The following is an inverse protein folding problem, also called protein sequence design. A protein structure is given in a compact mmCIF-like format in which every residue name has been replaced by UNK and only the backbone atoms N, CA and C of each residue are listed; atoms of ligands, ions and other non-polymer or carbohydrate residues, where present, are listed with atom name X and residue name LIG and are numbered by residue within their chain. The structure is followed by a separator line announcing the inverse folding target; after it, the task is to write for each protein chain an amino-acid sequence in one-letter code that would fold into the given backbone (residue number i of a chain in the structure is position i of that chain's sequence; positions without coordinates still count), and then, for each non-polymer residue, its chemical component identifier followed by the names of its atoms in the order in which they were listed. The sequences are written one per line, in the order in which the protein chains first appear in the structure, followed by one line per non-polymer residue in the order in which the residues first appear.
data_IF_547700639400
#
_entry.id   IF_547700639400
#
_cell.length_a   1.000
_cell.length_b   1.000
_cell.length_c   1.000
_cell.angle_alpha   90.00
_cell.angle_beta   90.00
_cell.angle_gamma   90.00
#
_symmetry.space_group_name_H-M   'P 1'
#
loop_
_entity.id
_entity.type
_entity.pdbx_description
1 polymer ?
#
# COMPACT_ATOMS: atom_id res chain seq x y z
N UNK A 1 -203.44 95.13 -42.20
CA UNK A 1 -203.97 94.56 -42.51
C UNK A 1 -203.38 93.40 -41.69
N UNK A 2 -203.95 91.90 -41.30
CA UNK A 2 -203.07 90.64 -40.85
C UNK A 2 -201.94 90.52 -39.90
N UNK A 3 -202.52 90.39 -38.33
CA UNK A 3 -202.27 89.04 -37.65
C UNK A 3 -201.62 87.73 -38.99
N UNK A 4 -200.78 87.02 -38.00
CA UNK A 4 -200.56 86.45 -36.45
C UNK A 4 -199.35 86.15 -36.21
N UNK A 5 -198.47 85.59 -34.89
CA UNK A 5 -198.99 85.19 -33.57
C UNK A 5 -197.42 85.06 -32.64
N UNK A 6 -197.83 85.43 -31.21
CA UNK A 6 -196.84 84.60 -30.16
C UNK A 6 -196.63 83.53 -29.75
N UNK A 7 -195.36 82.78 -29.85
CA UNK A 7 -195.34 81.81 -28.88
C UNK A 7 -193.92 82.36 -27.83
N UNK A 8 -193.69 81.85 -26.37
CA UNK A 8 -192.99 82.19 -25.49
C UNK A 8 -192.80 81.06 -24.51
N UNK A 9 -191.33 80.72 -24.17
CA UNK A 9 -190.95 80.28 -22.95
C UNK A 9 -189.41 79.51 -22.86
N UNK A 10 -188.99 80.18 -21.50
CA UNK A 10 -188.43 79.58 -20.74
C UNK A 10 -186.43 79.49 -21.22
N UNK A 11 -185.92 79.37 -19.89
CA UNK A 11 -184.17 79.71 -19.92
C UNK A 11 -183.68 78.36 -19.46
N UNK A 12 -182.73 77.41 -19.59
CA UNK A 12 -181.84 76.48 -18.25
C UNK A 12 -180.22 76.91 -18.38
N UNK A 13 -180.11 77.04 -16.97
CA UNK A 13 -178.64 77.33 -16.52
C UNK A 13 -177.52 76.28 -16.91
N UNK A 14 -177.08 76.31 -18.23
CA UNK A 14 -175.40 75.44 -17.75
C UNK A 14 -174.02 75.81 -18.96
N UNK A 15 -174.18 76.45 -19.43
CA UNK A 15 -172.94 77.23 -20.28
C UNK A 15 -171.80 78.24 -19.78
N UNK A 16 -171.88 78.82 -18.54
CA UNK A 16 -171.43 79.63 -17.84
C UNK A 16 -169.64 79.26 -17.35
N UNK A 17 -170.01 78.08 -16.99
CA UNK A 17 -168.64 77.25 -16.03
C UNK A 17 -168.04 76.73 -17.24
N UNK A 18 -168.03 76.80 -18.40
CA UNK A 18 -167.11 76.45 -19.71
C UNK A 18 -165.85 77.49 -19.78
N UNK A 19 -166.18 78.65 -19.97
CA UNK A 19 -165.65 79.89 -20.33
C UNK A 19 -164.12 80.21 -19.05
N UNK A 20 -164.02 79.40 -18.11
CA UNK A 20 -162.77 80.14 -16.87
C UNK A 20 -161.79 78.79 -17.26
N UNK A 21 -161.99 77.93 -17.85
CA UNK A 21 -160.95 77.02 -17.56
C UNK A 21 -160.33 76.95 -18.95
N UNK A 22 -160.57 77.87 -20.07
CA UNK A 22 -159.38 78.04 -20.95
C UNK A 22 -158.96 79.12 -20.90
N UNK A 23 -159.24 80.14 -19.95
CA UNK A 23 -158.66 81.83 -19.79
C UNK A 23 -157.29 81.29 -19.23
N UNK A 24 -156.68 80.59 -18.43
CA UNK A 24 -155.91 80.48 -16.97
C UNK A 24 -154.75 79.52 -17.63
N UNK A 25 -155.03 78.92 -18.77
CA UNK A 25 -153.88 78.09 -19.47
C UNK A 25 -152.87 78.66 -20.58
N UNK A 26 -153.29 80.41 -20.32
CA UNK A 26 -152.42 81.28 -21.58
C UNK A 26 -151.67 82.56 -21.02
N UNK A 27 -151.46 82.26 -19.47
CA UNK A 27 -150.45 82.70 -18.91
C UNK A 27 -149.22 82.24 -17.99
N UNK A 28 -148.56 81.35 -18.23
CA UNK A 28 -147.07 80.57 -17.66
C UNK A 28 -146.23 80.58 -18.68
N UNK A 29 -144.40 80.69 -18.52
CA UNK A 29 -143.68 81.15 -19.36
C UNK A 29 -143.00 80.49 -19.93
N UNK A 30 -142.34 80.47 -21.17
CA UNK A 30 -141.12 79.75 -21.92
C UNK A 30 -139.97 79.46 -21.44
N UNK A 31 -140.24 78.18 -20.67
CA UNK A 31 -138.62 77.32 -20.29
C UNK A 31 -137.47 77.46 -20.98
N UNK A 32 -136.48 78.30 -20.15
CA UNK A 32 -134.84 78.14 -21.05
C UNK A 32 -134.56 76.42 -20.83
N UNK A 33 -134.04 75.94 -21.45
CA UNK A 33 -133.24 74.78 -21.79
C UNK A 33 -132.11 74.87 -21.15
N UNK A 34 -131.98 74.15 -19.89
CA UNK A 34 -130.59 74.01 -19.03
C UNK A 34 -129.98 73.09 -20.40
N UNK A 35 -128.37 73.39 -20.13
CA UNK A 35 -127.14 72.59 -21.42
C UNK A 35 -127.23 70.91 -20.16
N UNK A 36 -127.62 70.05 -20.74
CA UNK A 36 -126.92 68.82 -20.44
C UNK A 36 -125.46 68.65 -20.72
N UNK A 37 -125.00 68.12 -19.45
CA UNK A 37 -123.58 67.73 -19.83
C UNK A 37 -123.01 66.84 -20.03
N UNK A 38 -121.87 66.12 -20.65
CA UNK A 38 -121.64 64.94 -21.17
C UNK A 38 -121.13 64.10 -19.45
N UNK A 39 -121.60 62.58 -19.19
CA UNK A 39 -120.61 62.09 -18.72
C UNK A 39 -119.17 62.53 -18.93
N UNK A 40 -118.84 62.60 -17.32
CA UNK A 40 -117.02 63.17 -17.35
C UNK A 40 -116.44 64.13 -17.14
N UNK A 41 -117.60 65.37 -17.47
CA UNK A 41 -117.15 66.89 -17.64
C UNK A 41 -117.56 67.25 -16.03
N UNK A 42 -116.46 68.28 -16.05
CA UNK A 42 -116.74 68.94 -14.80
C UNK A 42 -116.70 70.35 -15.23
N UNK A 43 -117.47 71.12 -14.30
CA UNK A 43 -117.84 72.19 -13.58
C UNK A 43 -116.37 72.69 -13.22
N UNK A 44 -115.89 73.74 -13.59
CA UNK A 44 -115.11 74.97 -12.99
C UNK A 44 -115.75 75.30 -11.39
N UNK A 45 -115.09 74.97 -10.83
CA UNK A 45 -115.67 74.83 -9.20
C UNK A 45 -115.65 76.42 -9.08
N UNK A 46 -115.42 77.30 -9.46
CA UNK A 46 -115.44 78.53 -8.81
C UNK A 46 -117.24 79.13 -9.73
N UNK A 47 -117.47 78.59 -10.59
CA UNK A 47 -118.47 79.31 -10.64
C UNK A 47 -120.20 78.68 -10.40
N UNK A 48 -121.08 79.93 -9.81
CA UNK A 48 -121.76 80.08 -9.56
C UNK A 48 -122.84 79.86 -10.39
N UNK A 49 -124.71 79.08 -9.48
CA UNK A 49 -125.73 79.15 -10.70
C UNK A 49 -126.00 80.36 -11.54
N UNK A 50 -126.67 79.83 -12.52
CA UNK A 50 -126.67 80.97 -14.11
C UNK A 50 -125.45 81.56 -14.33
N UNK A 51 -124.37 81.52 -14.74
CA UNK A 51 -123.44 82.08 -15.51
C UNK A 51 -123.36 81.22 -16.79
N UNK A 52 -124.14 82.01 -17.62
CA UNK A 52 -123.82 81.77 -19.32
C UNK A 52 -122.55 81.33 -20.09
N UNK A 53 -121.61 81.20 -19.20
CA UNK A 53 -119.97 80.69 -20.32
C UNK A 53 -119.34 80.09 -18.96
N UNK A 54 -119.52 79.40 -18.23
CA UNK A 54 -119.25 78.57 -17.08
C UNK A 54 -117.98 77.50 -18.53
N UNK A 55 -117.01 77.39 -17.93
CA UNK A 55 -115.99 76.44 -19.26
C UNK A 55 -116.06 75.42 -18.31
N UNK A 56 -115.90 74.05 -19.08
CA UNK A 56 -116.08 72.78 -18.87
C UNK A 56 -114.69 72.39 -18.94
N UNK A 57 -114.14 71.61 -18.25
CA UNK A 57 -112.33 70.53 -18.31
C UNK A 57 -113.25 69.48 -18.96
N UNK A 58 -111.99 69.30 -19.78
CA UNK A 58 -112.26 67.48 -20.53
C UNK A 58 -111.31 66.98 -19.46
N UNK A 59 -111.71 65.92 -19.26
CA UNK A 59 -110.41 64.35 -18.86
C UNK A 59 -109.57 64.27 -19.79
N UNK A 60 -108.69 63.43 -19.20
CA UNK A 60 -107.22 63.96 -19.30
C UNK A 60 -107.08 63.10 -21.19
N UNK A 61 -106.65 64.58 -22.04
CA UNK A 61 -106.61 64.06 -23.12
C UNK A 61 -105.46 63.46 -23.96
N UNK A 62 -105.58 62.35 -24.43
CA UNK A 62 -105.11 61.79 -25.39
C UNK A 62 -103.22 60.63 -25.02
N UNK A 63 -104.00 60.22 -23.39
CA UNK A 63 -103.32 59.09 -22.92
C UNK A 63 -101.51 59.43 -22.08
N UNK A 64 -101.53 60.95 -22.57
CA UNK A 64 -100.01 61.51 -21.92
C UNK A 64 -100.21 62.20 -20.55
N UNK A 65 -99.68 61.37 -19.79
CA UNK A 65 -99.28 62.00 -18.11
C UNK A 65 -99.61 62.93 -17.78
N UNK A 66 -98.82 64.47 -19.20
CA UNK A 66 -98.26 65.71 -18.43
C UNK A 66 -99.45 66.62 -18.56
N UNK A 67 -100.90 66.30 -18.16
CA UNK A 67 -101.67 67.18 -18.12
C UNK A 67 -101.96 66.94 -16.55
N UNK A 68 -101.45 65.94 -16.25
CA UNK A 68 -101.95 65.03 -15.06
C UNK A 68 -101.58 66.27 -13.97
N UNK A 69 -102.20 67.28 -13.10
CA UNK A 69 -101.67 68.18 -12.39
C UNK A 69 -101.75 67.71 -10.49
N UNK A 70 -102.47 66.91 -10.98
CA UNK A 70 -102.84 65.71 -9.34
C UNK A 70 -103.10 64.41 -9.35
N UNK A 71 -102.82 63.62 -8.22
CA UNK A 71 -103.86 62.18 -8.21
C UNK A 71 -104.08 61.75 -7.29
N UNK A 72 -104.18 62.70 -6.51
CA UNK A 72 -104.73 62.71 -5.00
C UNK A 72 -105.87 61.78 -4.55
N UNK A 73 -106.44 61.16 -5.75
CA UNK A 73 -107.44 59.88 -5.28
C UNK A 73 -106.75 58.47 -5.37
N UNK A 74 -105.34 58.54 -5.24
CA UNK A 74 -104.42 57.22 -5.40
C UNK A 74 -104.50 56.42 -4.44
N UNK A 75 -105.36 56.40 -3.92
CA UNK A 75 -104.99 55.87 -2.12
C UNK A 75 -103.70 54.28 -2.19
N UNK A 76 -104.07 53.65 -3.24
CA UNK A 76 -103.13 52.45 -3.14
C UNK A 76 -102.65 52.47 -4.37
N UNK A 77 -101.49 51.61 -4.42
CA UNK A 77 -100.22 51.43 -5.26
C UNK A 77 -100.98 50.89 -6.59
N UNK A 78 -100.41 51.39 -7.99
CA UNK A 78 -100.91 50.82 -9.30
C UNK A 78 -100.60 49.40 -9.45
N UNK A 79 -101.55 48.58 -9.80
CA UNK A 79 -101.07 47.07 -9.71
C UNK A 79 -100.54 46.77 -11.18
N UNK A 80 -99.89 45.67 -11.18
CA UNK A 80 -98.64 45.27 -12.41
C UNK A 80 -99.67 45.17 -13.60
N UNK A 81 -100.41 44.90 -13.99
CA UNK A 81 -101.72 45.38 -15.18
C UNK A 81 -102.26 46.77 -15.67
N UNK A 82 -101.69 47.55 -14.21
CA UNK A 82 -101.59 49.55 -15.01
C UNK A 82 -100.39 49.62 -14.79
N UNK A 83 -99.44 48.95 -15.05
CA UNK A 83 -97.80 49.39 -15.50
C UNK A 83 -97.20 49.89 -14.27
N UNK A 84 -97.86 49.37 -12.49
CA UNK A 84 -97.39 49.77 -11.35
C UNK A 84 -97.16 48.26 -11.07
N UNK A 85 -95.90 48.08 -9.37
CA UNK A 85 -95.27 47.30 -8.67
C UNK A 85 -96.64 46.71 -8.08
N UNK A 86 -97.43 46.89 -7.47
CA UNK A 86 -98.22 46.79 -6.58
C UNK A 86 -98.22 47.38 -5.07
N UNK A 87 -97.01 47.66 -4.35
CA UNK A 87 -96.91 47.60 -3.82
C UNK A 87 -96.15 49.36 -3.43
N UNK A 88 -95.99 49.61 -2.17
CA UNK A 88 -95.73 51.44 -1.53
C UNK A 88 -94.72 51.52 -0.94
N UNK A 89 -94.00 50.12 -0.41
CA UNK A 89 -92.33 50.00 0.22
C UNK A 89 -91.48 49.00 -0.36
N UNK A 90 -90.53 49.39 -0.31
CA UNK A 90 -89.31 48.58 -0.50
C UNK A 90 -88.16 48.17 0.45
N UNK A 91 -86.95 47.54 0.86
CA UNK A 91 -86.25 47.94 1.46
C UNK A 91 -84.80 47.58 0.63
N UNK A 92 -83.56 48.47 0.55
CA UNK A 92 -82.47 48.30 0.00
C UNK A 92 -81.81 47.12 -0.80
N UNK A 93 -81.85 46.77 -1.88
CA UNK A 93 -81.34 45.53 -2.61
C UNK A 93 -82.70 44.71 -2.78
N UNK A 94 -83.83 44.95 -2.94
CA UNK A 94 -84.56 44.04 -2.62
C UNK A 94 -84.32 44.22 -4.26
N UNK A 95 -85.35 43.11 -4.91
CA UNK A 95 -85.60 42.66 -6.69
C UNK A 95 -86.78 42.26 -6.71
N UNK A 96 -87.34 43.10 -7.39
CA UNK A 96 -89.08 43.07 -8.27
C UNK A 96 -88.53 41.86 -9.61
N UNK A 97 -89.51 40.81 -9.46
CA UNK A 97 -89.73 39.92 -10.49
C UNK A 97 -91.07 39.43 -10.72
N UNK A 98 -91.74 39.01 -12.53
CA UNK A 98 -92.83 38.27 -12.23
C UNK A 98 -93.25 37.16 -11.23
N UNK A 99 -93.76 37.55 -10.68
CA UNK A 99 -94.50 36.51 -9.63
C UNK A 99 -95.35 35.51 -10.32
N UNK A 100 -96.20 35.95 -10.89
CA UNK A 100 -97.11 35.00 -12.17
C UNK A 100 -97.05 35.73 -13.42
N UNK A 101 -97.86 35.33 -14.45
CA UNK A 101 -97.89 36.03 -16.02
C UNK A 101 -98.56 37.94 -16.19
N UNK A 102 -99.63 37.62 -14.60
CA UNK A 102 -100.05 39.39 -14.57
C UNK A 102 -99.63 39.84 -13.51
N UNK A 103 -98.47 39.37 -12.60
CA UNK A 103 -97.83 40.31 -11.04
C UNK A 103 -96.80 40.13 -10.76
N UNK A 104 -96.33 41.43 -9.91
CA UNK A 104 -94.62 41.52 -10.01
C UNK A 104 -94.83 40.75 -8.13
N UNK A 105 -93.41 40.29 -7.86
CA UNK A 105 -93.29 40.26 -6.41
C UNK A 105 -92.03 40.54 -6.07
N UNK A 106 -91.87 41.10 -4.59
CA UNK A 106 -90.71 41.30 -4.34
C UNK A 106 -90.06 40.43 -3.52
N UNK A 107 -88.68 39.98 -4.22
CA UNK A 107 -87.87 39.13 -3.32
C UNK A 107 -86.69 40.46 -2.82
N UNK A 108 -86.79 40.13 -1.40
CA UNK A 108 -86.34 40.56 -0.43
C UNK A 108 -84.57 40.22 -0.94
N UNK A 109 -83.09 41.23 -0.29
CA UNK A 109 -82.33 41.10 -0.60
C UNK A 109 -82.26 39.90 0.54
N UNK A 110 -81.55 39.42 -0.65
CA UNK A 110 -80.46 37.56 0.32
C UNK A 110 -79.48 37.90 1.43
N UNK A 111 -79.01 37.33 2.15
CA UNK A 111 -77.70 37.12 3.29
C UNK A 111 -76.96 37.24 2.78
N UNK A 112 -75.34 37.61 2.94
CA UNK A 112 -74.21 37.77 2.32
C UNK A 112 -73.56 35.72 2.36
N UNK A 113 -73.27 35.53 1.19
CA UNK A 113 -73.43 34.35 0.11
C UNK A 113 -74.21 33.25 -0.33
N UNK A 114 -75.39 34.68 -0.68
CA UNK A 114 -76.89 33.43 -0.98
C UNK A 114 -76.74 34.42 -2.70
N UNK A 115 -76.83 33.42 -3.44
CA UNK A 115 -76.73 33.62 -5.26
C UNK A 115 -78.31 33.24 -5.45
N UNK A 116 -78.33 34.26 -6.61
CA UNK A 116 -79.94 34.30 -7.20
C UNK A 116 -79.79 33.04 -8.20
N UNK A 117 -80.78 31.92 -7.88
CA UNK A 117 -81.34 30.73 -8.36
C UNK A 117 -82.94 31.03 -9.36
N UNK A 118 -82.85 30.80 -10.25
CA UNK A 118 -84.27 29.84 -11.09
C UNK A 118 -84.33 28.80 -10.17
N UNK A 119 -85.77 28.32 -9.79
CA UNK A 119 -85.96 26.82 -9.21
C UNK A 119 -87.02 26.30 -10.59
N UNK A 120 -87.10 26.80 -11.63
CA UNK A 120 -88.17 26.43 -12.99
C UNK A 120 -89.35 26.78 -12.77
N UNK A 121 -89.68 27.61 -11.22
CA UNK A 121 -91.29 28.38 -11.31
C UNK A 121 -91.05 30.32 -10.67
N UNK A 122 -89.70 30.04 -10.03
CA UNK A 122 -89.73 31.08 -9.94
C UNK A 122 -88.18 31.50 -9.21
N UNK A 123 -87.93 32.59 -9.20
CA UNK A 123 -86.47 32.97 -8.84
C UNK A 123 -86.39 33.23 -6.78
N UNK A 124 -85.26 32.63 -6.42
CA UNK A 124 -85.16 32.17 -5.00
C UNK A 124 -83.54 32.64 -4.70
N UNK A 125 -83.27 33.01 -3.69
CA UNK A 125 -81.59 33.29 -2.64
C UNK A 125 -81.38 31.32 -2.87
N UNK A 126 -80.93 31.18 -3.23
CA UNK A 126 -80.06 29.52 -2.50
C UNK A 126 -78.55 29.31 -2.46
N UNK A 127 -78.23 29.00 -1.67
CA UNK A 127 -76.83 28.62 -0.83
C UNK A 127 -76.09 27.54 -2.29
N UNK A 128 -74.86 28.06 -2.73
CA UNK A 128 -73.85 27.37 -3.87
C UNK A 128 -73.99 25.99 -3.73
N UNK A 129 -74.33 24.97 -4.25
CA UNK A 129 -74.75 23.65 -3.59
C UNK A 129 -72.58 22.80 -3.67
N UNK A 130 -72.18 22.34 -3.03
CA UNK A 130 -71.25 22.58 -2.26
C UNK A 130 -70.62 21.51 -3.59
N UNK A 131 -69.03 21.89 -4.03
CA UNK A 131 -68.16 21.81 -4.97
C UNK A 131 -67.76 22.92 -6.09
N UNK A 132 -68.06 24.09 -5.53
CA UNK A 132 -67.56 25.11 -6.11
C UNK A 132 -66.08 25.65 -5.73
N UNK A 133 -64.88 26.15 -6.87
CA UNK A 133 -63.85 25.98 -6.77
C UNK A 133 -63.55 27.86 -5.41
N UNK A 134 -64.19 27.42 -4.84
CA UNK A 134 -63.44 29.17 -3.50
C UNK A 134 -62.19 28.43 -3.35
N UNK A 135 -61.53 29.50 -3.03
CA UNK A 135 -60.00 29.26 -2.67
C UNK A 135 -59.75 28.61 -1.26
N UNK A 136 -60.31 28.79 -0.33
CA UNK A 136 -60.72 28.32 0.49
C UNK A 136 -61.33 27.13 0.94
N UNK A 137 -62.10 25.97 0.02
CA UNK A 137 -62.72 25.06 -0.06
C UNK A 137 -61.60 23.61 0.20
N UNK A 138 -61.62 22.97 1.22
CA UNK A 138 -61.01 22.08 1.65
C UNK A 138 -61.26 20.63 0.91
N UNK A 139 -62.33 20.38 0.09
CA UNK A 139 -62.70 19.96 -0.89
C UNK A 139 -63.70 18.75 0.37
N UNK A 140 -63.89 18.75 1.34
CA UNK A 140 -64.72 18.10 1.97
C UNK A 140 -66.41 17.79 1.66
N UNK A 141 -66.68 18.91 0.55
CA UNK A 141 -68.17 18.31 -0.28
C UNK A 141 -68.24 17.65 -1.43
N UNK A 142 -66.67 16.96 -1.72
CA UNK A 142 -66.49 15.86 -2.63
C UNK A 142 -67.16 14.54 -2.31
N UNK A 143 -68.19 14.52 -2.56
CA UNK A 143 -68.91 13.06 -2.39
C UNK A 143 -68.33 11.98 -3.12
N UNK A 144 -67.09 12.04 -4.12
CA UNK A 144 -66.89 11.07 -4.67
C UNK A 144 -64.78 11.30 -5.17
N UNK A 145 -64.33 10.64 -4.29
CA UNK A 145 -62.61 10.85 -4.93
C UNK A 145 -62.28 10.53 -6.31
N UNK A 146 -63.03 9.14 -7.32
CA UNK A 146 -63.08 8.83 -7.78
C UNK A 146 -63.58 9.71 -9.27
N UNK A 147 -64.58 10.76 -8.96
CA UNK A 147 -65.11 11.71 -9.45
C UNK A 147 -63.74 13.10 -9.97
N UNK A 148 -63.37 13.19 -8.23
CA UNK A 148 -62.27 14.73 -8.55
C UNK A 148 -61.07 13.56 -9.23
N UNK A 149 -60.45 12.66 -9.36
CA UNK A 149 -58.89 12.28 -9.93
C UNK A 149 -59.65 12.38 -11.02
N UNK A 150 -60.95 12.06 -11.84
CA UNK A 150 -61.01 11.88 -13.24
C UNK A 150 -60.85 13.66 -13.62
N UNK A 151 -61.86 14.13 -13.12
CA UNK A 151 -61.83 16.08 -13.42
C UNK A 151 -60.78 16.15 -13.43
N UNK A 152 -59.48 16.33 -12.41
CA UNK A 152 -58.16 16.41 -12.96
C UNK A 152 -57.07 15.80 -13.55
N UNK A 153 -57.94 14.50 -14.29
CA UNK A 153 -57.30 13.87 -15.36
C UNK A 153 -55.88 12.94 -14.82
N UNK A 154 -56.39 12.15 -13.39
CA UNK A 154 -55.62 11.71 -12.41
C UNK A 154 -56.05 9.94 -12.65
N UNK A 155 -55.15 9.12 -13.28
CA UNK A 155 -55.31 7.92 -13.55
C UNK A 155 -54.25 7.38 -12.32
N UNK A 156 -54.87 6.39 -11.47
CA UNK A 156 -53.74 5.43 -10.60
C UNK A 156 -53.34 4.88 -11.53
N UNK A 157 -52.01 4.77 -10.99
CA UNK A 157 -51.17 3.53 -11.91
C UNK A 157 -50.13 4.12 -13.24
N UNK A 158 -50.64 5.88 -13.26
CA UNK A 158 -49.94 6.53 -14.73
C UNK A 158 -49.70 7.39 -14.16
N UNK A 159 -50.46 8.31 -13.32
CA UNK A 159 -50.20 9.96 -13.27
C UNK A 159 -49.96 10.30 -11.30
N UNK A 160 -50.20 8.63 -10.63
CA UNK A 160 -50.52 8.71 -9.11
C UNK A 160 -50.00 7.49 -8.66
N UNK A 161 -49.26 7.80 -7.80
CA UNK A 161 -48.92 5.90 -7.64
C UNK A 161 -50.09 5.33 -6.65
N UNK A 162 -50.51 3.84 -6.36
CA UNK A 162 -51.36 3.36 -6.02
C UNK A 162 -50.66 3.19 -4.97
N UNK A 163 -51.71 3.43 -3.62
CA UNK A 163 -51.35 2.88 -2.08
C UNK A 163 -50.71 1.29 -2.10
N UNK A 164 -49.86 1.38 -1.70
CA UNK A 164 -49.02 0.21 -1.21
C UNK A 164 -48.31 0.54 -0.21
N UNK A 165 -48.29 -0.58 1.28
CA UNK A 165 -47.62 -0.61 1.82
C UNK A 165 -46.10 -0.59 2.36
N UNK A 166 -46.06 -1.61 1.44
CA UNK A 166 -44.14 -1.39 0.71
C UNK A 166 -43.51 0.46 0.25
N UNK A 167 -44.32 0.34 -0.54
CA UNK A 167 -43.94 1.86 -0.88
C UNK A 167 -43.88 2.81 -0.08
N UNK A 168 -44.78 2.49 1.16
CA UNK A 168 -44.69 3.74 2.13
C UNK A 168 -43.87 3.41 3.00
N UNK A 169 -43.23 2.09 3.29
CA UNK A 169 -42.06 1.73 4.13
C UNK A 169 -41.01 2.33 3.75
N UNK A 170 -40.58 2.41 2.39
CA UNK A 170 -39.69 3.10 1.39
C UNK A 170 -39.41 4.37 1.45
N UNK A 171 -40.70 4.64 1.15
CA UNK A 171 -40.48 6.61 1.33
C UNK A 171 -40.72 6.93 2.44
N UNK A 172 -40.34 6.08 3.97
CA UNK A 172 -40.31 6.60 5.57
C UNK A 172 -38.93 6.38 5.78
N UNK A 173 -38.04 5.61 4.51
CA UNK A 173 -36.59 4.74 5.05
C UNK A 173 -35.65 6.35 5.51
N UNK A 174 -34.84 6.46 6.42
CA UNK A 174 -33.83 7.08 6.82
C UNK A 174 -32.84 6.71 5.22
N UNK A 175 -32.44 8.36 5.03
CA UNK A 175 -31.50 8.03 3.74
C UNK A 175 -30.13 8.43 4.06
N UNK A 176 -29.33 7.61 4.93
CA UNK A 176 -28.04 7.43 4.87
C UNK A 176 -27.00 6.69 4.43
N UNK A 177 -26.00 7.41 3.91
CA UNK A 177 -24.92 7.12 3.07
C UNK A 177 -24.35 5.79 3.49
N UNK A 178 -24.09 4.77 2.22
CA UNK A 178 -23.65 3.46 2.85
C UNK A 178 -24.57 2.71 3.74
N UNK A 179 -25.66 2.69 3.75
CA UNK A 179 -27.12 1.98 4.18
C UNK A 179 -27.13 1.64 3.24
N UNK A 180 -28.52 0.05 3.18
CA UNK A 180 -28.90 -0.80 2.41
C UNK A 180 -30.57 -0.56 2.97
N UNK A 181 -31.37 -0.54 1.89
CA UNK A 181 -32.63 -1.09 1.70
C UNK A 181 -32.62 -2.65 1.76
N UNK A 182 -33.71 -3.40 2.89
CA UNK A 182 -33.37 -5.16 2.99
C UNK A 182 -34.71 -5.11 3.64
N UNK A 183 -35.50 -5.98 3.17
CA UNK A 183 -36.60 -6.82 3.75
C UNK A 183 -36.73 -7.10 5.21
N UNK A 184 -37.33 -6.87 6.24
CA UNK A 184 -37.40 -8.21 7.29
C UNK A 184 -38.01 -9.49 7.46
N UNK A 185 -39.05 -9.59 6.28
CA UNK A 185 -39.96 -10.43 6.34
C UNK A 185 -41.72 -10.36 6.51
N UNK A 186 -41.64 -8.85 6.42
CA UNK A 186 -43.05 -8.23 6.62
C UNK A 186 -43.13 -6.81 5.88
N UNK A 187 -41.50 -6.05 5.92
CA UNK A 187 -42.25 -4.19 5.82
C UNK A 187 -40.47 -4.40 4.71
N UNK A 188 -40.54 -2.89 4.29
CA UNK A 188 -38.83 -2.75 3.92
C UNK A 188 -38.28 -1.98 4.66
N UNK A 189 -37.02 -2.08 5.69
CA UNK A 189 -36.50 -1.33 6.35
C UNK A 189 -34.57 -0.81 6.18
N UNK A 190 -34.42 -0.53 6.74
CA UNK A 190 -32.60 0.05 6.44
C UNK A 190 -31.85 -0.79 6.97
N UNK A 191 -30.47 -0.97 6.25
CA UNK A 191 -29.52 -1.80 7.57
C UNK A 191 -27.87 -0.86 7.02
N UNK A 192 -27.03 -1.15 7.91
CA UNK A 192 -26.19 -0.78 7.72
C UNK A 192 -25.26 -1.83 6.80
N UNK A 193 -24.29 -1.26 6.09
CA UNK A 193 -23.22 -2.02 5.75
C UNK A 193 -22.41 -3.12 6.44
N UNK A 194 -22.49 -2.94 7.98
CA UNK A 194 -21.96 -3.82 9.01
C UNK A 194 -23.28 -4.91 9.39
N UNK A 195 -23.93 -4.78 9.14
CA UNK A 195 -25.68 -5.47 9.84
C UNK A 195 -26.15 -6.58 8.45
N UNK A 196 -25.93 -5.61 7.63
CA UNK A 196 -25.97 -6.82 6.13
C UNK A 196 -24.88 -7.65 5.91
N UNK A 197 -23.52 -7.67 6.46
CA UNK A 197 -22.39 -8.76 6.62
C UNK A 197 -23.17 -9.77 7.58
N UNK A 198 -23.54 -9.32 8.45
CA UNK A 198 -23.86 -10.55 9.68
C UNK A 198 -25.02 -11.19 8.53
N UNK A 199 -26.22 -10.61 8.42
CA UNK A 199 -27.66 -11.16 7.85
C UNK A 199 -26.70 -12.20 6.62
N UNK A 200 -26.41 -11.60 5.83
CA UNK A 200 -25.91 -12.74 4.32
C UNK A 200 -24.61 -12.94 5.20
N UNK A 201 -24.65 -13.53 5.97
CA UNK A 201 -23.28 -14.55 6.78
C UNK A 201 -22.01 -14.01 6.14
N UNK A 202 -21.61 -12.92 5.68
CA UNK A 202 -20.42 -12.75 5.26
C UNK A 202 -19.21 -11.81 6.61
N UNK A 203 -19.99 -12.27 8.17
CA UNK A 203 -19.99 -11.22 9.43
C UNK A 203 -17.77 -12.28 9.20
N UNK A 204 -17.48 -13.35 9.17
CA UNK A 204 -16.43 -14.30 8.98
C UNK A 204 -15.73 -13.67 8.06
N UNK A 205 -15.89 -13.03 6.90
CA UNK A 205 -15.11 -12.51 5.45
C UNK A 205 -14.66 -11.30 6.20
N UNK A 206 -12.81 -11.55 6.41
CA UNK A 206 -12.55 -10.47 6.37
C UNK A 206 -12.39 -8.91 5.35
N UNK A 207 -12.89 -8.06 5.96
CA UNK A 207 -12.91 -6.65 5.23
C UNK A 207 -11.63 -6.23 4.98
N UNK A 208 -9.92 -7.03 5.32
CA UNK A 208 -8.58 -6.95 5.07
C UNK A 208 -8.23 -6.69 3.60
N UNK A 209 -7.75 -5.93 3.43
CA UNK A 209 -7.31 -6.79 1.11
C UNK A 209 -6.39 -7.81 1.34
N UNK A 210 -6.52 -8.83 0.61
CA UNK A 210 -5.52 -10.14 0.82
C UNK A 210 -4.25 -9.82 0.69
N UNK A 211 -3.52 -9.03 0.17
CA UNK A 211 -2.37 -7.81 0.05
C UNK A 211 -2.02 -7.21 1.37
N UNK A 212 -2.62 -7.49 2.68
CA UNK A 212 -2.39 -6.96 4.03
C UNK A 212 -3.02 -8.04 5.18
N UNK A 213 -3.47 -9.03 4.78
CA UNK A 213 -4.19 -10.10 5.40
C UNK A 213 -3.15 -10.94 6.29
N UNK A 214 -2.63 -10.89 7.62
CA UNK A 214 -1.44 -11.48 8.16
C UNK A 214 -2.18 -12.76 8.63
N UNK A 215 -3.10 -13.71 8.00
CA UNK A 215 -3.09 -14.50 8.03
C UNK A 215 -4.19 -14.96 9.36
N UNK A 216 -4.58 -16.34 9.65
CA UNK A 216 -5.04 -17.13 11.04
C UNK A 216 -4.87 -18.03 11.45
N UNK A 217 -4.88 -18.70 12.89
CA UNK A 217 -4.68 -20.25 13.32
C UNK A 217 -6.28 -21.11 12.75
N UNK A 218 -6.92 -20.39 12.07
CA UNK A 218 -8.19 -21.24 11.95
C UNK A 218 -7.99 -21.96 10.63
N UNK A 219 -7.15 -21.47 9.78
CA UNK A 219 -6.72 -22.21 8.29
C UNK A 219 -5.72 -23.50 8.97
N UNK A 220 -6.53 -24.39 9.07
CA UNK A 220 -5.51 -25.39 9.12
C UNK A 220 -5.34 -26.53 7.89
N UNK A 221 -5.47 -26.10 6.40
CA UNK A 221 -5.59 -26.57 5.16
C UNK A 221 -5.31 -25.59 4.39
N UNK A 222 -4.23 -25.52 3.99
CA UNK A 222 -4.16 -24.45 2.24
C UNK A 222 -4.12 -25.70 1.24
N UNK A 223 -4.30 -24.85 0.09
CA UNK A 223 -3.85 -25.74 -1.03
C UNK A 223 -3.10 -25.56 -1.92
N UNK A 224 -2.50 -26.53 -3.02
CA UNK A 224 -1.15 -26.58 -3.41
C UNK A 224 -0.94 -25.41 -4.20
N UNK A 225 0.25 -24.52 -3.78
CA UNK A 225 0.99 -24.02 -4.98
C UNK A 225 1.47 -24.42 -6.06
N UNK A 226 0.83 -25.00 -7.19
CA UNK A 226 1.09 -25.70 -8.44
C UNK A 226 2.05 -24.85 -9.17
N UNK A 227 1.54 -23.80 -9.29
CA UNK A 227 2.76 -22.33 -9.81
C UNK A 227 3.03 -21.60 -9.09
N UNK A 228 4.29 -20.33 -9.59
CA UNK A 228 4.51 -19.06 -8.84
C UNK A 228 5.55 -19.00 -8.43
N UNK A 229 5.96 -18.34 -7.13
CA UNK A 229 7.00 -17.97 -6.50
C UNK A 229 6.28 -17.35 -5.27
N UNK A 230 6.99 -18.43 -4.05
CA UNK A 230 6.36 -18.12 -3.08
C UNK A 230 7.08 -16.29 -2.43
N UNK A 231 6.44 -15.39 -2.30
CA UNK A 231 6.79 -14.18 -2.37
C UNK A 231 6.65 -13.44 -0.52
N UNK A 232 6.25 -14.42 0.24
CA UNK A 232 6.39 -14.22 1.56
C UNK A 232 7.49 -14.50 2.30
N UNK A 233 7.55 -14.50 3.46
CA UNK A 233 8.30 -14.79 4.49
C UNK A 233 8.99 -16.31 4.57
N UNK A 234 10.36 -16.66 4.91
CA UNK A 234 10.50 -17.92 4.52
C UNK A 234 9.99 -18.78 5.57
N UNK A 235 9.68 -19.85 5.02
CA UNK A 235 8.34 -21.18 5.58
C UNK A 235 9.82 -21.75 6.50
N UNK A 236 8.97 -21.77 8.15
CA UNK A 236 10.10 -21.95 8.82
C UNK A 236 9.86 -23.84 9.02
N UNK A 237 11.27 -24.46 8.56
CA UNK A 237 11.28 -25.86 8.08
C UNK A 237 10.31 -26.75 9.98
N UNK A 238 9.84 -26.36 10.60
CA UNK A 238 8.54 -27.15 11.38
C UNK A 238 7.40 -27.34 10.82
N UNK A 239 7.39 -26.48 9.67
CA UNK A 239 6.36 -26.28 9.00
C UNK A 239 6.28 -27.03 7.61
N UNK A 240 7.27 -27.48 7.18
CA UNK A 240 7.53 -28.33 5.95
C UNK A 240 7.37 -29.85 5.58
N UNK A 241 7.06 -30.38 4.39
CA UNK A 241 7.30 -31.39 4.13
C UNK A 241 8.60 -32.33 4.86
N UNK A 242 8.64 -33.02 5.29
CA UNK A 242 9.40 -33.83 5.89
C UNK A 242 10.75 -34.49 5.19
N UNK A 243 10.00 -34.33 3.86
CA UNK A 243 10.66 -34.87 2.23
C UNK A 243 11.30 -33.13 1.56
N UNK A 244 11.41 -31.99 2.55
CA UNK A 244 11.78 -30.75 1.90
C UNK A 244 13.21 -30.34 2.29
N UNK A 245 14.10 -30.90 1.59
CA UNK A 245 15.82 -30.00 1.73
C UNK A 245 15.12 -28.09 1.86
N UNK A 246 16.32 -27.52 2.76
CA UNK A 246 16.47 -25.96 2.66
C UNK A 246 17.92 -26.10 2.70
N UNK A 247 17.98 -24.55 2.03
CA UNK A 247 19.72 -24.40 1.69
C UNK A 247 20.19 -24.38 2.89
N UNK A 248 21.47 -25.01 2.37
CA UNK A 248 22.67 -24.94 3.58
C UNK A 248 22.14 -26.20 5.07
N UNK A 249 20.99 -26.51 4.76
CA UNK A 249 20.75 -27.62 5.34
C UNK A 249 21.58 -29.00 4.98
N UNK A 250 21.90 -29.88 6.49
CA UNK A 250 22.72 -31.26 5.41
C UNK A 250 21.93 -32.59 5.13
N UNK A 251 22.62 -32.27 4.08
CA UNK A 251 21.78 -33.56 3.55
C UNK A 251 21.79 -34.98 4.21
N UNK A 252 22.20 -35.04 5.52
CA UNK A 252 21.28 -36.54 6.29
C UNK A 252 20.06 -36.00 6.78
N UNK A 253 19.79 -34.98 6.90
CA UNK A 253 18.28 -34.72 7.05
C UNK A 253 17.24 -35.24 5.60
N UNK A 254 17.67 -35.34 4.59
CA UNK A 254 17.07 -35.67 3.63
C UNK A 254 15.91 -36.67 3.28
N UNK A 255 15.61 -38.15 4.28
CA UNK A 255 14.85 -38.51 4.51
C UNK A 255 13.57 -38.21 5.93
N UNK A 256 13.89 -37.33 6.66
CA UNK A 256 13.57 -37.37 7.75
C UNK A 256 13.55 -38.37 8.78
N UNK A 257 14.09 -39.25 8.40
CA UNK A 257 14.92 -40.48 9.35
C UNK A 257 16.07 -40.04 9.71
N UNK A 258 15.84 -39.74 11.49
CA UNK A 258 16.76 -38.89 12.32
C UNK A 258 17.81 -40.27 12.71
N UNK A 259 17.26 -41.14 12.67
CA UNK A 259 18.31 -42.75 12.41
C UNK A 259 19.24 -42.82 10.97
N UNK A 260 19.20 -41.80 9.84
CA UNK A 260 20.20 -41.56 9.08
C UNK A 260 21.20 -40.72 9.56
N UNK A 261 21.41 -39.92 10.10
CA UNK A 261 21.99 -39.17 11.17
C UNK A 261 22.71 -39.41 12.42
N UNK A 262 22.08 -40.19 12.92
CA UNK A 262 22.20 -41.26 14.22
C UNK A 262 23.61 -42.12 13.70
N UNK A 263 23.75 -42.44 14.42
CA UNK A 263 25.31 -43.19 14.42
C UNK A 263 25.04 -44.90 13.79
N UNK A 264 23.89 -45.11 13.68
CA UNK A 264 23.26 -46.63 12.97
C UNK A 264 23.12 -46.52 11.34
N UNK A 265 22.13 -45.49 11.06
CA UNK A 265 22.13 -45.16 9.47
C UNK A 265 23.04 -44.80 9.13
N UNK A 266 24.00 -43.56 9.24
CA UNK A 266 25.63 -43.82 8.69
C UNK A 266 26.31 -44.53 8.70
N UNK A 267 25.99 -45.62 9.30
CA UNK A 267 27.26 -46.95 9.15
C UNK A 267 26.26 -48.29 8.38
N UNK A 268 25.52 -48.25 8.41
CA UNK A 268 24.80 -49.07 7.36
C UNK A 268 24.83 -49.06 6.37
N UNK A 269 24.87 -47.60 5.53
CA UNK A 269 25.34 -47.02 4.31
C UNK A 269 26.57 -47.26 4.19
N UNK A 270 27.58 -47.68 4.65
CA UNK A 270 29.19 -48.08 4.39
C UNK A 270 29.54 -49.61 4.49
N UNK A 271 30.46 -49.70 3.94
CA UNK A 271 30.89 -51.04 4.04
C UNK A 271 32.26 -51.51 3.14
N UNK A 272 33.30 -52.62 3.32
CA UNK A 272 34.59 -52.68 3.00
C UNK A 272 33.97 -53.74 2.26
N UNK A 273 34.58 -53.97 0.44
CA UNK A 273 35.11 -54.54 -0.08
C UNK A 273 36.42 -55.35 0.12
N UNK A 274 37.54 -54.75 0.23
CA UNK A 274 38.86 -54.79 0.46
C UNK A 274 38.80 -56.45 1.25
N UNK A 275 39.25 -57.43 0.49
CA UNK A 275 40.07 -58.75 0.99
C UNK A 275 40.91 -58.42 2.31
N UNK A 276 40.36 -58.69 4.08
CA UNK A 276 40.71 -58.70 4.58
C UNK A 276 40.74 -57.95 5.55
N UNK A 277 40.02 -56.38 5.49
CA UNK A 277 39.15 -55.95 5.96
C UNK A 277 37.97 -55.77 5.89
N UNK A 278 37.12 -55.78 7.57
CA UNK A 278 35.81 -55.98 7.95
C UNK A 278 35.49 -55.19 7.94
N UNK A 279 34.03 -54.16 7.61
CA UNK A 279 33.64 -53.16 8.94
C UNK A 279 32.72 -53.71 9.26
N UNK A 280 32.08 -52.87 10.69
CA UNK A 280 31.25 -53.41 11.99
C UNK A 280 30.29 -52.09 11.74
N UNK A 281 29.62 -52.21 10.68
CA UNK A 281 27.76 -51.58 11.59
C UNK A 281 27.41 -51.17 12.64
N UNK A 282 27.53 -51.40 13.93
CA UNK A 282 27.57 -51.73 14.80
C UNK A 282 28.46 -50.67 15.27
N UNK A 283 29.17 -50.22 15.51
CA UNK A 283 30.78 -49.58 16.44
C UNK A 283 31.04 -48.65 15.29
N UNK A 284 31.59 -48.63 13.92
CA UNK A 284 31.60 -47.93 12.70
C UNK A 284 33.15 -47.93 12.35
N UNK A 285 34.13 -49.22 12.91
CA UNK A 285 35.27 -49.04 12.63
C UNK A 285 35.43 -50.16 11.58
N UNK A 286 36.21 -50.33 10.89
CA UNK A 286 36.99 -51.35 10.12
C UNK A 286 38.30 -51.65 10.77
N UNK A 287 38.43 -52.90 10.79
CA UNK A 287 39.48 -53.77 11.28
C UNK A 287 39.84 -54.97 10.58
N UNK A 288 40.74 -55.47 10.64
CA UNK A 288 41.72 -56.75 9.86
C UNK A 288 39.86 -57.61 10.10
N UNK A 289 40.06 -58.51 9.23
CA UNK A 289 39.16 -59.72 8.76
C UNK A 289 40.02 -60.87 9.92
N UNK A 290 39.12 -61.34 11.26
CA UNK A 290 39.91 -62.37 11.90
C UNK A 290 40.52 -63.67 11.04
N UNK A 291 41.78 -63.70 11.08
CA UNK A 291 42.56 -64.71 9.89
C UNK A 291 42.77 -64.09 9.67
N UNK A 292 42.47 -62.43 8.57
CA UNK A 292 43.85 -62.59 7.70
C UNK A 292 44.94 -61.92 8.11
N UNK A 293 45.76 -62.89 7.64
CA UNK A 293 47.23 -62.42 8.28
C UNK A 293 47.49 -61.36 6.99
N UNK A 294 48.58 -60.19 7.27
CA UNK A 294 48.57 -59.32 6.05
C UNK A 294 49.97 -59.96 5.48
N UNK A 295 49.56 -60.05 3.90
CA UNK A 295 50.98 -60.84 3.36
C UNK A 295 52.11 -60.06 3.54
N UNK A 296 53.18 -60.87 4.32
CA UNK A 296 54.49 -60.38 4.54
C UNK A 296 55.11 -61.00 3.02
N UNK A 297 55.19 -60.84 1.76
CA UNK A 297 55.91 -60.73 0.79
C UNK A 297 57.02 -60.65 0.41
N UNK A 298 57.62 -60.28 1.56
CA UNK A 298 59.39 -59.96 1.28
C UNK A 298 60.08 -60.67 2.32
N UNK A 299 60.62 -61.54 2.48
CA UNK A 299 61.40 -62.70 2.92
C UNK A 299 62.03 -63.20 4.48
N UNK A 300 61.52 -64.68 4.56
CA UNK A 300 61.62 -65.21 6.21
C UNK A 300 62.38 -66.13 5.30
N UNK A 301 63.25 -66.51 4.37
CA UNK A 301 63.59 -68.01 4.04
C UNK A 301 65.30 -67.90 3.91
N UNK A 302 65.73 -66.23 3.52
CA UNK A 302 67.08 -66.33 2.79
C UNK A 302 68.08 -65.94 3.76
N UNK A 303 68.16 -65.52 4.97
CA UNK A 303 68.97 -64.87 6.04
C UNK A 303 69.39 -66.22 7.54
N UNK A 304 68.75 -66.93 7.38
CA UNK A 304 69.33 -67.55 8.35
C UNK A 304 70.95 -68.27 7.86
N UNK A 305 71.03 -68.98 6.94
CA UNK A 305 72.23 -69.42 6.19
C UNK A 305 73.51 -68.52 6.35
N UNK A 306 72.89 -67.33 6.24
CA UNK A 306 74.11 -66.36 6.43
C UNK A 306 74.24 -66.01 7.93
N UNK A 307 73.63 -66.13 8.54
CA UNK A 307 74.02 -65.85 10.34
C UNK A 307 74.73 -67.17 11.14
N UNK A 308 74.82 -68.33 10.39
CA UNK A 308 75.11 -69.79 11.39
C UNK A 308 76.79 -69.79 10.95
N UNK A 309 77.24 -70.23 11.91
CA UNK A 309 78.42 -70.17 11.93
C UNK A 309 79.09 -71.02 12.20
N UNK A 310 80.02 -71.83 11.46
CA UNK A 310 80.67 -71.51 10.02
C UNK A 310 79.05 -71.63 9.18
N UNK A 311 79.32 -70.20 8.62
CA UNK A 311 78.26 -70.12 7.88
C UNK A 311 77.93 -71.25 6.09
N UNK A 312 77.30 -71.43 5.93
CA UNK A 312 76.65 -72.28 4.47
C UNK A 312 76.77 -71.55 3.19
N UNK A 313 75.87 -70.45 3.57
CA UNK A 313 76.18 -69.54 2.20
C UNK A 313 77.32 -68.87 1.86
N UNK A 314 78.69 -68.93 3.09
CA UNK A 314 79.75 -67.98 2.19
C UNK A 314 80.84 -69.16 1.77
N UNK A 315 81.26 -69.72 0.67
CA UNK A 315 82.48 -70.56 0.15
C UNK A 315 84.03 -69.65 0.82
N UNK A 316 84.81 -70.41 1.41
CA UNK A 316 86.02 -69.87 1.09
C UNK A 316 86.76 -70.58 0.50
N UNK A 317 87.82 -69.59 -0.36
CA UNK A 317 88.67 -69.55 -1.04
C UNK A 317 89.90 -70.31 -0.67
N UNK A 318 91.11 -71.12 -1.63
CA UNK A 318 92.24 -71.62 -1.20
C UNK A 318 92.85 -70.51 0.09
N UNK A 319 93.50 -70.61 0.52
CA UNK A 319 94.18 -70.54 1.85
C UNK A 319 93.30 -69.65 2.73
N UNK A 320 92.09 -69.46 2.64
CA UNK A 320 91.07 -69.01 4.20
C UNK A 320 90.38 -70.63 5.12
N UNK A 321 90.07 -70.17 6.06
CA UNK A 321 89.62 -71.24 6.66
C UNK A 321 88.58 -70.43 7.86
N UNK A 322 87.66 -71.08 8.09
CA UNK A 322 86.84 -70.84 9.42
C UNK A 322 87.49 -70.61 11.08
N UNK A 323 87.34 -69.76 11.76
CA UNK A 323 87.43 -69.82 12.97
C UNK A 323 86.72 -69.42 14.04
N UNK A 324 85.55 -70.37 14.35
CA UNK A 324 84.04 -70.10 15.04
C UNK A 324 83.52 -69.10 13.72
N UNK A 325 83.07 -67.95 14.44
CA UNK A 325 83.04 -66.64 13.48
C UNK A 325 83.37 -66.22 12.43
N UNK A 326 84.92 -66.26 12.60
CA UNK A 326 85.61 -65.41 11.68
C UNK A 326 86.22 -66.15 10.52
N UNK A 327 86.64 -65.46 9.43
CA UNK A 327 87.77 -66.31 8.43
C UNK A 327 89.00 -66.06 9.13
N UNK A 328 90.23 -66.69 8.93
CA UNK A 328 91.51 -66.43 9.25
C UNK A 328 91.75 -66.96 8.08
N UNK A 329 93.27 -66.97 7.57
CA UNK A 329 94.35 -67.85 6.76
C UNK A 329 94.24 -69.25 7.45
N UNK A 330 94.04 -70.18 6.13
CA UNK A 330 93.98 -71.24 6.69
C UNK A 330 95.78 -72.00 7.22
N UNK A 331 95.58 -73.17 7.87
CA UNK A 331 96.83 -73.72 8.25
C UNK A 331 97.72 -73.57 7.48
N UNK A 332 99.47 -73.27 7.27
CA UNK A 332 100.33 -73.17 6.33
C UNK A 332 99.87 -72.03 5.45
N UNK A 333 99.44 -71.44 5.67
CA UNK A 333 98.96 -69.45 4.95
C UNK A 333 99.20 -68.47 5.74
N UNK A 334 100.00 -68.02 5.81
CA UNK A 334 100.20 -66.60 6.60
C UNK A 334 99.81 -65.30 5.81
N UNK A 335 98.89 -64.21 6.35
CA UNK A 335 98.94 -62.75 6.03
C UNK A 335 100.20 -61.97 6.82
N UNK A 336 101.25 -61.69 6.26
CA UNK A 336 102.01 -60.88 6.33
C UNK A 336 102.07 -59.62 7.16
N UNK A 337 101.92 -59.93 8.53
CA UNK A 337 101.85 -58.81 9.48
C UNK A 337 102.81 -57.74 9.30
N UNK A 338 104.01 -57.98 8.82
CA UNK A 338 105.08 -57.08 8.82
C UNK A 338 106.07 -56.50 7.66
N UNK A 339 106.11 -55.92 6.61
CA UNK A 339 107.29 -55.68 6.10
C UNK A 339 107.46 -56.43 4.50
N UNK A 340 107.65 -55.84 3.26
CA UNK A 340 108.31 -56.61 2.30
C UNK A 340 109.21 -56.58 2.23
N UNK A 341 110.09 -57.64 2.32
CA UNK A 341 111.33 -58.44 2.50
C UNK A 341 112.43 -58.34 1.26
N UNK A 342 111.93 -57.98 -0.22
CA UNK A 342 112.74 -58.33 -1.39
C UNK A 342 113.78 -56.98 -1.73
N UNK A 343 113.24 -55.61 -1.17
CA UNK A 343 113.81 -54.56 -1.65
C UNK A 343 114.55 -53.58 -0.84
N UNK A 344 114.54 -53.79 0.56
CA UNK A 344 115.26 -53.42 1.65
C UNK A 344 116.56 -53.50 1.84
N UNK A 345 117.08 -55.15 2.02
CA UNK A 345 118.39 -55.48 2.15
C UNK A 345 119.71 -54.93 1.08
N UNK A 346 119.14 -54.47 -0.02
CA UNK A 346 120.35 -53.79 -0.89
C UNK A 346 120.41 -52.72 0.13
N UNK A 347 119.47 -51.34 0.25
CA UNK A 347 119.69 -50.23 1.12
C UNK A 347 120.43 -50.69 2.60
N UNK A 348 120.04 -51.61 3.35
CA UNK A 348 120.56 -51.85 4.46
C UNK A 348 121.83 -52.02 4.29
N UNK A 349 122.47 -52.89 3.53
CA UNK A 349 123.65 -53.33 3.31
C UNK A 349 124.61 -52.19 2.85
N UNK A 350 124.01 -51.58 1.91
CA UNK A 350 124.85 -49.87 1.62
C UNK A 350 125.53 -49.27 2.13
N UNK A 351 124.34 -49.56 3.36
CA UNK A 351 124.75 -48.35 4.61
C UNK A 351 125.43 -48.80 5.22
N UNK A 352 125.76 -49.89 5.71
CA UNK A 352 126.03 -51.08 6.74
C UNK A 352 127.85 -50.94 6.10
N UNK A 353 127.78 -50.99 4.68
CA UNK A 353 129.49 -51.29 4.18
C UNK A 353 130.19 -49.19 4.19
N UNK A 354 129.10 -48.50 3.99
CA UNK A 354 129.58 -47.22 4.42
C UNK A 354 130.42 -47.21 5.18
N UNK A 355 129.76 -46.99 6.37
CA UNK A 355 129.97 -46.93 7.57
C UNK A 355 131.30 -47.05 8.15
N UNK A 356 131.77 -48.32 7.89
CA UNK A 356 133.43 -48.82 7.78
C UNK A 356 134.29 -47.63 7.14
N UNK A 357 134.00 -47.63 5.82
CA UNK A 357 134.73 -46.83 5.43
C UNK A 357 135.19 -45.15 6.09
N UNK A 358 133.66 -44.48 6.12
CA UNK A 358 133.83 -43.66 6.51
C UNK A 358 134.09 -43.21 8.35
N UNK A 359 134.23 -44.19 8.92
CA UNK A 359 134.94 -44.47 10.25
C UNK A 359 136.91 -44.35 9.76
N UNK A 360 137.22 -44.91 8.43
CA UNK A 360 138.31 -45.32 8.62
C UNK A 360 138.97 -43.63 7.83
N UNK A 361 138.09 -43.04 7.31
CA UNK A 361 138.39 -41.66 6.68
C UNK A 361 138.56 -40.78 7.99
N UNK A 362 137.78 -40.63 8.77
CA UNK A 362 137.89 -39.55 10.37
C UNK A 362 139.21 -40.73 11.16
N UNK A 363 140.08 -41.55 11.18
CA UNK A 363 140.48 -41.84 11.60
C UNK A 363 141.99 -41.25 11.29
N UNK A 364 141.69 -41.07 10.12
CA UNK A 364 143.06 -40.22 8.74
C UNK A 364 143.03 -38.59 9.23
N UNK A 365 142.33 -38.25 10.36
CA UNK A 365 142.73 -36.75 11.30
C UNK A 365 142.28 -35.65 10.30
N UNK A 366 143.22 -34.45 11.04
CA UNK A 366 143.36 -33.56 10.51
C UNK A 366 143.81 -33.37 8.72
N UNK A 367 143.93 -33.34 7.88
CA UNK A 367 144.30 -33.40 6.63
C UNK A 367 145.10 -32.55 6.53
N UNK A 368 144.38 -31.32 6.57
CA UNK A 368 145.22 -29.96 6.63
C UNK A 368 146.45 -30.03 6.90
N UNK A 369 146.83 -30.96 8.28
CA UNK A 369 148.41 -30.49 8.61
C UNK A 369 149.33 -32.11 8.01
N UNK A 370 148.40 -32.60 7.17
CA UNK A 370 149.57 -33.93 6.15
C UNK A 370 150.06 -33.37 5.30
N UNK A 371 150.19 -32.43 4.64
CA UNK A 371 151.25 -31.49 3.92
C UNK A 371 151.11 -32.33 2.82
N UNK A 372 149.82 -32.68 1.74
CA UNK A 372 150.01 -33.19 0.62
C UNK A 372 150.21 -31.83 -0.23
N UNK A 373 149.98 -31.33 -0.01
CA UNK A 373 150.28 -29.64 -0.87
C UNK A 373 151.63 -28.60 -0.47
N UNK A 374 152.33 -29.09 -0.94
CA UNK A 374 153.67 -28.03 -0.43
C UNK A 374 153.98 -26.73 -1.28
N UNK A 375 154.09 -27.50 -2.64
CA UNK A 375 153.64 -26.32 -4.14
C UNK A 375 153.09 -27.07 -5.13
N UNK A 376 152.02 -26.17 -5.65
CA UNK A 376 151.29 -26.69 -6.99
C UNK A 376 152.19 -25.49 -8.04
N UNK A 377 151.92 -26.05 -9.17
CA UNK A 377 152.07 -25.48 -10.22
C UNK A 377 151.55 -25.82 -11.71
N UNK A 378 150.39 -26.39 -11.26
CA UNK A 378 149.50 -26.72 -12.60
C UNK A 378 148.75 -25.20 -13.26
N UNK A 379 149.06 -24.74 -14.21
CA UNK A 379 148.51 -23.61 -15.16
C UNK A 379 146.80 -23.17 -14.71
N UNK A 380 146.44 -24.21 -14.69
CA UNK A 380 144.86 -24.70 -15.07
C UNK A 380 144.43 -24.14 -13.83
N UNK A 381 145.26 -24.69 -12.48
CA UNK A 381 144.20 -24.21 -10.87
C UNK A 381 144.56 -22.78 -10.88
N UNK A 382 145.82 -22.38 -11.24
CA UNK A 382 145.71 -20.43 -11.12
C UNK A 382 145.36 -20.21 -11.86
N UNK A 383 144.54 -20.33 -13.28
CA UNK A 383 143.48 -20.06 -13.68
C UNK A 383 142.27 -19.73 -12.95
N UNK A 384 141.54 -21.21 -12.58
CA UNK A 384 140.86 -21.54 -12.05
C UNK A 384 140.26 -20.78 -10.42
N UNK A 385 141.71 -20.77 -9.71
CA UNK A 385 141.35 -20.11 -8.23
C UNK A 385 141.21 -18.71 -7.82
N UNK A 386 141.16 -17.93 -9.83
CA UNK A 386 140.98 -16.21 -9.26
C UNK A 386 139.69 -16.28 -8.71
N UNK A 387 138.59 -17.11 -8.80
CA UNK A 387 137.38 -17.01 -8.13
C UNK A 387 136.93 -17.33 -6.36
N UNK A 388 138.69 -17.85 -5.89
CA UNK A 388 138.47 -18.17 -4.46
C UNK A 388 138.96 -17.00 -3.56
N UNK A 389 138.09 -16.77 -2.76
CA UNK A 389 138.00 -15.01 -2.44
C UNK A 389 139.14 -15.18 -0.82
N UNK A 390 140.11 -14.92 -0.56
CA UNK A 390 140.52 -14.76 0.42
C UNK A 390 140.22 -13.98 1.79
N UNK A 391 140.10 -13.97 2.89
CA UNK A 391 139.01 -13.99 3.54
C UNK A 391 139.04 -12.11 3.93
N UNK A 392 139.25 -11.61 3.35
CA UNK A 392 139.05 -9.78 3.62
C UNK A 392 137.80 -9.68 2.56
N UNK A 393 137.49 -10.24 1.52
CA UNK A 393 136.74 -10.08 0.60
C UNK A 393 135.03 -11.02 1.26
N UNK A 394 135.43 -11.99 1.90
CA UNK A 394 134.06 -12.34 2.61
C UNK A 394 133.66 -11.75 3.66
N UNK A 395 134.17 -10.26 4.30
CA UNK A 395 133.31 -9.76 4.86
C UNK A 395 132.52 -8.51 4.27
N UNK A 396 132.46 -8.32 2.99
CA UNK A 396 131.40 -7.56 2.10
C UNK A 396 130.56 -8.13 1.86
N UNK A 397 130.14 -9.32 1.88
CA UNK A 397 128.95 -10.39 1.75
C UNK A 397 128.05 -10.67 2.76
N UNK A 398 128.63 -10.83 3.82
CA UNK A 398 127.57 -10.94 5.04
C UNK A 398 126.83 -9.49 5.83
N UNK A 399 127.86 -8.49 4.71
CA UNK A 399 126.43 -7.32 5.12
C UNK A 399 125.31 -6.78 4.27
N UNK A 400 125.16 -8.09 3.15
CA UNK A 400 123.90 -8.04 2.47
C UNK A 400 122.86 -9.01 3.32
N UNK A 401 123.08 -9.91 4.23
CA UNK A 401 122.04 -10.76 4.43
C UNK A 401 121.52 -9.93 5.31
N UNK A 402 121.68 -8.89 6.24
CA UNK A 402 120.93 -8.22 7.15
C UNK A 402 119.97 -6.72 6.26
N UNK A 403 120.42 -6.68 4.96
CA UNK A 403 119.54 -5.78 4.14
C UNK A 403 118.53 -6.22 3.36
N UNK A 404 118.75 -7.70 3.20
CA UNK A 404 117.56 -8.20 2.80
C UNK A 404 115.82 -8.48 3.56
N UNK A 405 116.04 -8.53 5.16
CA UNK A 405 115.35 -8.64 6.12
C UNK A 405 114.19 -7.95 5.69
N UNK A 406 114.55 -6.40 5.43
CA UNK A 406 113.69 -4.97 5.18
C UNK A 406 112.45 -4.99 4.05
N UNK A 407 112.79 -6.03 3.09
CA UNK A 407 112.04 -5.86 1.71
C UNK A 407 111.02 -7.10 1.41
N UNK A 408 111.18 -7.82 2.48
CA UNK A 408 109.81 -8.51 2.42
C UNK A 408 109.35 -9.15 3.34
N UNK A 409 108.65 -8.18 4.25
CA UNK A 409 107.80 -8.64 5.60
C UNK A 409 106.58 -7.26 5.39
N UNK A 410 105.97 -7.59 5.06
CA UNK A 410 104.03 -7.26 4.87
C UNK A 410 103.46 -7.13 5.87
N UNK A 411 102.90 -5.93 5.64
CA UNK A 411 102.38 -5.01 7.01
C UNK A 411 100.61 -5.54 7.54
N UNK A 412 100.45 -6.81 6.02
CA UNK A 412 99.27 -7.85 6.50
C UNK A 412 99.82 -8.95 7.33
N UNK A 413 100.40 -9.23 8.00
CA UNK A 413 100.81 -10.41 8.58
C UNK A 413 101.03 -11.11 9.38
N UNK A 414 101.45 -9.74 10.45
CA UNK A 414 101.91 -8.79 11.78
C UNK A 414 100.00 -9.19 12.58
N UNK A 415 98.85 -8.90 11.71
CA UNK A 415 97.69 -8.62 12.57
C UNK A 415 97.25 -9.89 12.75
N UNK A 416 97.63 -11.12 12.16
CA UNK A 416 96.89 -12.75 12.97
C UNK A 416 96.99 -13.12 13.94
N UNK A 417 97.86 -13.10 14.61
CA UNK A 417 98.36 -13.51 16.37
C UNK A 417 97.61 -12.89 17.49
N UNK A 418 96.52 -13.33 18.19
CA UNK A 418 95.83 -12.67 18.77
C UNK A 418 96.68 -12.50 20.16
N UNK A 419 97.54 -12.54 20.22
CA UNK A 419 98.85 -12.54 21.39
C UNK A 419 99.65 -11.39 21.93
N UNK A 420 99.80 -10.70 21.95
CA UNK A 420 101.01 -9.48 22.03
C UNK A 420 101.84 -9.93 23.46
N UNK A 421 102.95 -10.00 23.09
CA UNK A 421 104.37 -10.25 24.02
C UNK A 421 103.76 -9.63 25.18
N UNK A 422 104.02 -10.25 26.06
CA UNK A 422 103.59 -9.94 27.50
C UNK A 422 104.73 -8.55 28.29
N UNK A 423 105.86 -8.15 27.45
CA UNK A 423 106.64 -7.52 27.75
C UNK A 423 105.79 -5.45 27.44
N UNK A 424 104.78 -5.82 26.82
CA UNK A 424 104.35 -4.60 26.21
C UNK A 424 102.84 -3.98 27.38
N UNK A 425 102.87 -5.17 28.55
CA UNK A 425 101.72 -4.50 29.06
C UNK A 425 101.92 -3.94 30.16
N UNK A 426 103.20 -2.89 30.21
CA UNK A 426 103.26 -2.10 31.39
C UNK A 426 103.83 -0.58 31.16
N UNK A 427 103.73 0.02 29.66
CA UNK A 427 104.25 1.01 29.29
C UNK A 427 102.00 1.71 28.80
N UNK A 428 102.06 2.62 29.72
CA UNK A 428 101.03 3.07 29.80
C UNK A 428 101.09 4.61 28.44
N UNK A 429 99.94 4.54 27.54
CA UNK A 429 100.22 5.16 26.10
C UNK A 429 99.32 6.47 26.82
N UNK A 430 100.18 7.36 26.73
CA UNK A 430 99.61 8.98 27.92
C UNK A 430 99.51 9.95 26.66
N UNK A 431 99.57 9.43 24.67
CA UNK A 431 99.14 10.61 23.91
C UNK A 431 98.67 9.32 22.64
N UNK A 432 97.57 9.55 21.86
CA UNK A 432 96.78 8.95 20.91
C UNK A 432 96.84 9.72 19.66
N UNK A 433 97.48 10.14 18.14
CA UNK A 433 97.72 10.81 17.98
C UNK A 433 96.00 11.37 17.03
N UNK A 434 96.07 12.46 15.90
CA UNK A 434 94.49 12.38 15.20
C UNK A 434 94.12 11.46 14.36
N UNK A 435 93.23 10.96 14.39
CA UNK A 435 92.73 9.63 13.34
C UNK A 435 91.77 10.72 12.42
N UNK A 436 92.43 10.79 11.33
CA UNK A 436 92.01 11.73 10.35
C UNK A 436 90.59 11.43 9.66
N UNK A 437 91.15 10.07 9.13
CA UNK A 437 89.68 9.11 9.10
C UNK A 437 89.86 7.59 9.67
N UNK A 438 88.58 7.28 9.36
CA UNK A 438 88.22 5.85 9.82
C UNK A 438 87.71 5.66 11.26
N UNK A 439 86.52 4.72 11.44
CA UNK A 439 85.60 4.39 12.38
C UNK A 439 86.58 3.80 13.88
N UNK A 440 86.07 4.36 14.67
CA UNK A 440 86.82 3.72 16.53
C UNK A 440 86.31 2.53 16.26
N UNK A 441 86.57 1.50 16.84
CA UNK A 441 85.29 0.07 17.26
C UNK A 441 86.11 -0.33 18.45
N UNK A 442 87.10 0.79 19.23
CA UNK A 442 86.90 0.24 20.72
C UNK A 442 86.22 0.76 21.57
N UNK A 443 85.77 0.38 22.84
CA UNK A 443 85.07 1.26 23.83
C UNK A 443 85.41 2.76 23.64
N UNK A 444 84.47 3.87 23.87
CA UNK A 444 84.39 4.99 23.75
C UNK A 444 84.79 5.75 25.20
N UNK A 445 85.75 6.32 24.84
CA UNK A 445 86.79 7.57 25.77
C UNK A 445 85.37 8.41 26.58
N UNK A 446 85.57 8.49 27.56
CA UNK A 446 84.55 9.02 28.53
C UNK A 446 85.16 10.31 28.45
N UNK A 447 84.01 11.57 28.54
CA UNK A 447 84.39 12.83 28.23
C UNK A 447 85.34 13.48 29.08
N UNK A 448 85.93 13.09 30.33
CA UNK A 448 86.60 13.57 31.33
C UNK A 448 88.01 13.62 31.16
N UNK A 449 88.09 13.11 29.59
CA UNK A 449 89.56 12.53 29.36
C UNK A 449 89.81 13.22 27.95
N UNK A 450 88.57 13.64 27.41
CA UNK A 450 89.10 14.35 26.26
C UNK A 450 89.30 15.95 26.29
N UNK A 451 90.11 16.35 26.67
CA UNK A 451 90.52 17.77 27.51
C UNK A 451 90.72 19.18 26.28
N UNK A 452 89.11 19.85 26.48
CA UNK A 452 89.13 21.11 25.36
C UNK A 452 89.87 21.84 26.82
#
# INVERSE_FOLDING_TARGET
MARRKLQKKTIQPRRIIFGFITASFLLYPIFVLATMYAPGETLNPDCAPGTPSCGVTAPAVSGSNSDITSINGLTTPLSAAQGGTGTSTYAVGDLLFASSTSELGVLHIGTTGKFLKSNGTSIVWDSIPGGDLLAANNLSELTSTSSARSNLGLVIGTNVQAYNTGLSDIAGLSLTSGNFIVSDGANWMVQSSSTVKTTLGLGNVENTALSTWGGTTSITSLGTIATGTWQGTVIASGYLGLNVMLENENISLLTNDTGFVTTTGARDALSSSAIGLSYATSTGVFTLTSGYNIPLTASTTNWNNFYDTPSTAIALGTGLAWNNNTIQAGSGYNIPLTASTTNWNSAYNTVTASSTDWTTAFDWGNHASAGYLTTETDPIWMAASSSYLATTTAASTYLSQVNAVATYLSLADWNTTSTLPASILTSSLTQVGTIATGTWQGTAIASGYLGL
#
